data_IF_843729705388
#
_entry.id   IF_843729705388
#
_cell.length_a   1.000
_cell.length_b   1.000
_cell.length_c   1.000
_cell.angle_alpha   90.00
_cell.angle_beta   90.00
_cell.angle_gamma   90.00
#
_symmetry.space_group_name_H-M   'P 1'
#
loop_
_entity.id
_entity.type
_entity.pdbx_description
1 polymer ?
#
# COMPACT_ATOMS: atom_id res chain seq x y z
N UNK A 1 -1.61 2.39 8.25
CA UNK A 1 -1.81 3.90 7.53
C UNK A 1 -3.54 3.96 7.81
N UNK A 2 -4.06 5.10 8.50
CA UNK A 2 -5.63 5.43 8.14
C UNK A 2 -5.89 6.22 6.80
N UNK A 3 -6.70 5.23 6.22
CA UNK A 3 -7.57 5.65 4.64
C UNK A 3 -7.90 7.58 5.14
N UNK A 4 -7.17 7.97 5.03
CA UNK A 4 -7.47 9.80 5.26
C UNK A 4 -8.00 10.53 3.91
N UNK A 5 -9.77 10.78 4.20
CA UNK A 5 -9.94 11.71 3.41
C UNK A 5 -10.62 11.12 2.08
N UNK A 6 -11.35 10.13 1.64
CA UNK A 6 -12.49 10.06 1.07
C UNK A 6 -13.33 8.56 0.84
N UNK A 7 -13.97 8.15 1.66
CA UNK A 7 -14.92 7.21 1.15
C UNK A 7 -15.72 8.06 -0.07
N UNK A 8 -15.45 8.14 -1.21
CA UNK A 8 -16.11 8.86 -1.88
C UNK A 8 -17.83 7.98 -2.81
N UNK A 9 -18.73 7.94 -2.29
CA UNK A 9 -19.62 6.53 -3.04
C UNK A 9 -20.48 6.97 -4.37
N UNK A 10 -18.94 7.09 -5.14
CA UNK A 10 -18.65 7.06 -6.55
C UNK A 10 -20.42 6.56 -6.74
N UNK A 11 -21.39 6.96 -7.86
CA UNK A 11 -22.56 6.47 -8.43
C UNK A 11 -23.24 5.28 -7.67
N UNK A 12 -23.16 5.25 -6.45
CA UNK A 12 -23.97 3.92 -5.55
C UNK A 12 -23.75 2.66 -5.56
N UNK A 13 -22.81 2.31 -7.03
CA UNK A 13 -21.88 0.79 -7.29
C UNK A 13 -20.76 0.95 -6.83
N UNK A 14 -20.31 1.77 -6.20
CA UNK A 14 -18.80 1.30 -5.91
C UNK A 14 -18.38 1.86 -4.64
N UNK A 15 -17.74 1.32 -3.45
CA UNK A 15 -16.19 2.01 -2.74
C UNK A 15 -15.61 2.53 -3.03
N UNK A 16 -14.16 3.82 -3.21
CA UNK A 16 -13.32 4.07 -3.59
C UNK A 16 -12.32 3.99 -2.22
N UNK A 17 -11.56 3.36 -2.26
CA UNK A 17 -10.62 3.34 -0.94
C UNK A 17 -9.41 3.56 -1.34
N UNK A 18 -8.79 5.19 -1.17
CA UNK A 18 -7.10 5.01 -1.60
C UNK A 18 -6.20 4.95 -0.25
N UNK A 19 -5.03 4.53 -0.41
CA UNK A 19 -3.52 4.35 0.57
C UNK A 19 -2.82 4.58 -0.25
N UNK A 20 -2.18 6.23 0.46
CA UNK A 20 -0.96 6.85 -0.09
C UNK A 20 0.12 5.89 0.81
N UNK A 21 1.41 5.88 0.18
CA UNK A 21 2.41 5.31 0.69
C UNK A 21 3.49 5.82 0.11
N UNK A 22 4.78 6.05 1.26
CA UNK A 22 6.40 6.51 0.65
C UNK A 22 7.37 5.28 1.42
N UNK A 23 7.61 4.83 0.14
CA UNK A 23 8.19 3.61 0.45
C UNK A 23 9.38 3.04 -1.22
N UNK A 24 10.17 3.50 -0.85
CA UNK A 24 10.99 2.96 -1.81
C UNK A 24 11.00 2.02 -2.09
N UNK A 25 10.68 0.63 -1.69
CA UNK A 25 10.55 -0.61 -1.64
C UNK A 25 9.20 -1.62 -0.99
N UNK A 26 8.24 -1.06 -1.71
CA UNK A 26 6.83 -1.89 -1.13
C UNK A 26 7.26 -2.98 -1.31
N UNK A 27 7.00 -3.74 -0.57
CA UNK A 27 7.20 -5.54 -0.62
C UNK A 27 5.92 -6.26 -0.57
N UNK A 28 4.92 -5.30 0.06
CA UNK A 28 3.67 -5.84 0.78
C UNK A 28 2.53 -5.12 0.70
N UNK A 29 1.96 -4.77 -0.05
CA UNK A 29 0.17 -4.17 0.64
C UNK A 29 -0.60 -5.17 0.98
N UNK A 30 -1.46 -4.65 1.88
CA UNK A 30 -2.91 -5.26 2.06
C UNK A 30 -3.57 -4.13 2.65
N UNK A 31 -5.02 -4.89 1.70
CA UNK A 31 -6.33 -3.75 2.27
C UNK A 31 -7.03 -4.80 3.70
N UNK A 32 -7.47 -3.64 4.46
CA UNK A 32 -8.06 -5.10 5.16
C UNK A 32 -9.32 -4.23 5.76
N UNK A 33 -10.39 -5.29 5.87
CA UNK A 33 -11.68 -4.55 6.52
C UNK A 33 -12.16 -5.29 7.58
N UNK A 34 -12.36 -4.53 8.69
CA UNK A 34 -12.24 -5.21 10.17
C UNK A 34 -11.58 -5.52 10.56
N UNK A 35 -10.20 -5.80 10.02
CA UNK A 35 -9.02 -6.27 10.54
C UNK A 35 -8.62 -7.52 9.89
N UNK A 36 -9.78 -8.20 9.00
CA UNK A 36 -9.33 -9.41 7.64
C UNK A 36 -9.17 -8.61 6.51
N UNK A 37 -8.05 -9.29 5.69
CA UNK A 37 -7.51 -8.94 4.80
C UNK A 37 -8.23 -9.21 3.35
N UNK A 38 -8.69 -8.05 2.58
CA UNK A 38 -9.30 -8.52 1.73
C UNK A 38 -8.88 -8.39 0.27
N UNK A 39 -7.43 -7.82 0.31
CA UNK A 39 -6.57 -7.65 -0.87
C UNK A 39 -5.41 -7.85 0.05
N UNK A 40 -4.30 -8.67 -0.84
CA UNK A 40 -2.95 -8.61 -1.14
C UNK A 40 -2.20 -8.71 -1.61
N UNK A 41 -1.08 -7.71 -2.01
CA UNK A 41 -0.58 -7.60 -3.21
C UNK A 41 0.80 -7.38 -2.72
N UNK A 42 1.71 -8.59 -3.45
CA UNK A 42 3.18 -8.58 -3.16
C UNK A 42 4.15 -8.97 -4.55
N UNK A 43 4.94 -7.55 -4.14
CA UNK A 43 6.15 -7.56 -5.33
C UNK A 43 6.57 -9.30 -5.09
N UNK A 44 7.26 -9.76 -6.46
CA UNK A 44 7.66 -10.69 -7.02
C UNK A 44 9.39 -10.45 -7.22
N UNK A 45 10.18 -10.37 -6.63
CA UNK A 45 11.85 -9.80 -7.12
C UNK A 45 11.91 -10.98 -8.29
N UNK A 46 11.56 -12.31 -8.98
CA UNK A 46 12.02 -13.36 -9.54
C UNK A 46 11.11 -12.22 -11.04
N UNK A 47 9.76 -11.80 -10.90
CA UNK A 47 9.15 -11.36 -11.97
C UNK A 47 9.26 -9.88 -11.94
N UNK A 48 10.19 -9.65 -11.35
CA UNK A 48 10.21 -7.66 -11.40
C UNK A 48 8.74 -7.07 -11.52
N UNK A 49 7.96 -7.50 -10.86
CA UNK A 49 6.41 -7.23 -10.73
C UNK A 49 5.45 -7.56 -9.70
N UNK A 50 4.80 -7.16 -9.23
CA UNK A 50 3.98 -7.07 -8.31
C UNK A 50 2.82 -8.53 -9.03
N UNK A 51 1.95 -9.26 -7.84
CA UNK A 51 1.40 -10.27 -8.33
C UNK A 51 -0.08 -9.45 -6.75
N UNK A 52 -1.24 -10.18 -7.74
CA UNK A 52 -2.56 -10.22 -6.54
C UNK A 52 -2.37 -11.55 -6.13
N UNK A 53 -2.25 -11.69 -4.40
CA UNK A 53 -2.08 -13.13 -4.03
C UNK A 53 -3.34 -13.45 -3.16
N UNK A 54 -4.41 -12.17 -3.10
CA UNK A 54 -5.67 -12.32 -2.25
C UNK A 54 -6.70 -11.02 -3.06
N UNK A 55 -7.78 -11.26 -3.45
CA UNK A 55 -8.85 -10.31 -3.69
C UNK A 55 -10.00 -11.14 -3.35
N UNK A 56 -10.47 -10.81 -2.67
CA UNK A 56 -12.14 -10.82 -1.83
C UNK A 56 -12.88 -10.07 -3.01
N UNK A 57 -14.42 -10.94 -2.98
CA UNK A 57 -15.23 -10.92 -4.05
C UNK A 57 -16.07 -9.36 -4.12
N UNK A 58 -15.25 -8.73 -5.63
CA UNK A 58 -15.82 -7.72 -5.63
C UNK A 58 -15.13 -6.46 -5.42
N UNK A 59 -13.64 -6.78 -4.65
CA UNK A 59 -12.75 -5.87 -4.18
C UNK A 59 -12.02 -5.80 -5.89
N UNK A 60 -11.51 -4.55 -5.85
CA UNK A 60 -9.56 -4.57 -6.90
C UNK A 60 -9.19 -3.55 -6.54
N UNK A 61 -7.80 -3.71 -6.67
CA UNK A 61 -6.97 -2.73 -6.73
C UNK A 61 -5.77 -2.41 -7.68
N UNK A 62 -6.25 -1.29 -8.16
CA UNK A 62 -4.36 -0.51 -8.51
C UNK A 62 -2.87 -1.45 -8.10
N UNK A 63 -2.42 -1.51 -9.42
CA UNK A 63 -0.66 -2.19 -8.57
C UNK A 63 0.00 -1.25 -8.64
N UNK A 64 0.43 -0.95 -7.38
CA UNK A 64 1.46 -0.06 -6.92
C UNK A 64 2.25 -0.06 -7.87
N UNK A 65 2.67 1.84 -8.59
CA UNK A 65 3.75 1.61 -9.55
C UNK A 65 5.03 2.23 -9.41
N UNK A 66 5.12 2.83 -8.25
CA UNK A 66 5.78 3.69 -7.76
C UNK A 66 6.92 4.00 -6.33
N UNK A 67 7.54 4.74 -6.10
CA UNK A 67 8.54 4.57 -4.94
C UNK A 67 7.80 5.30 -3.75
N UNK A 68 7.12 6.61 -4.63
CA UNK A 68 5.90 7.29 -3.69
C UNK A 68 4.45 7.02 -4.40
N UNK A 69 3.28 6.77 -3.98
CA UNK A 69 2.12 6.73 -4.70
C UNK A 69 0.91 6.38 -3.94
N UNK A 70 -0.14 6.34 -4.36
CA UNK A 70 -1.29 5.97 -3.81
C UNK A 70 -1.61 4.09 -4.35
N UNK A 71 -2.08 3.15 -3.88
CA UNK A 71 -2.53 2.20 -4.04
C UNK A 71 -4.41 2.81 -3.63
N UNK A 72 -5.20 2.42 -5.16
CA UNK A 72 -6.50 2.75 -4.90
C UNK A 72 -7.15 1.21 -4.99
N UNK A 73 -8.34 1.14 -3.80
CA UNK A 73 -9.07 -0.03 -4.13
C UNK A 73 -10.58 0.14 -4.71
N UNK A 74 -11.00 -0.30 -5.23
CA UNK A 74 -12.47 -0.70 -5.56
C UNK A 74 -13.02 -1.82 -4.94
N UNK A 75 -14.59 -1.44 -4.40
CA UNK A 75 -15.42 -2.61 -3.85
C UNK A 75 -16.81 -2.33 -4.72
N UNK A 76 -16.72 -2.89 -5.58
CA UNK A 76 -17.66 -3.13 -6.42
C UNK A 76 -19.37 -3.93 -6.31
N UNK A 77 -20.27 -2.75 -6.24
CA UNK A 77 -21.75 -3.99 -5.60
C UNK A 77 -21.35 -4.23 -3.88
N UNK A 78 -21.51 -2.68 -3.04
CA UNK A 78 -21.38 -2.86 -1.88
C UNK A 78 -22.44 -3.17 -1.54
N UNK A 79 -22.58 -3.90 -0.29
CA UNK A 79 -23.41 -4.58 0.45
C UNK A 79 -23.23 -3.66 2.29
N UNK A 80 -24.28 -3.90 2.81
CA UNK A 80 -24.65 -3.79 3.71
C UNK A 80 -22.96 -4.22 5.14
N UNK A 81 -22.42 -5.08 4.33
CA UNK A 81 -21.29 -5.64 4.86
C UNK A 81 -19.88 -4.74 4.78
N UNK A 82 -20.30 -4.18 4.06
CA UNK A 82 -18.97 -3.36 3.19
C UNK A 82 -18.80 -2.22 4.04
N UNK A 83 -19.84 -1.65 4.82
CA UNK A 83 -19.92 -0.89 6.26
C UNK A 83 -18.91 -0.95 7.06
N UNK A 84 -17.72 -0.52 7.25
CA UNK A 84 -16.91 -1.52 7.71
C UNK A 84 -15.58 -0.34 7.93
N UNK A 85 -14.87 -0.86 9.15
CA UNK A 85 -13.58 -0.03 9.31
C UNK A 85 -12.39 -0.71 8.21
N UNK A 86 -12.25 0.25 7.20
CA UNK A 86 -10.69 0.23 6.73
C UNK A 86 -9.34 0.43 6.85
N UNK A 87 -8.69 -0.41 6.80
CA UNK A 87 -6.76 -0.09 6.88
C UNK A 87 -6.07 -0.93 5.84
N UNK A 88 -4.97 0.22 5.82
CA UNK A 88 -4.21 -0.18 4.84
C UNK A 88 -2.49 -0.77 5.53
N UNK A 89 -2.18 -1.59 5.40
CA UNK A 89 -0.99 -2.62 5.42
C UNK A 89 0.14 -2.48 4.92
N UNK A 90 1.58 -1.97 4.68
CA UNK A 90 2.38 -2.44 4.25
C UNK A 90 3.82 -2.49 4.76
N UNK A 91 4.68 -3.59 4.05
CA UNK A 91 5.74 -3.96 4.81
C UNK A 91 6.64 -3.67 3.38
N UNK A 92 7.73 -2.63 4.28
CA UNK A 92 9.10 -1.95 3.77
C UNK A 92 10.34 -2.32 4.09
N UNK A 93 10.91 -3.05 2.95
CA UNK A 93 12.30 -3.33 3.35
C UNK A 93 13.16 -1.63 3.71
N UNK A 94 13.09 -1.43 5.14
CA UNK A 94 14.17 -0.42 5.50
C UNK A 94 15.40 -0.83 4.87
N UNK A 95 16.48 -0.02 3.87
CA UNK A 95 17.85 -0.38 3.93
C UNK A 95 18.07 0.53 4.78
N UNK A 96 19.04 0.25 6.02
CA UNK A 96 19.48 1.02 7.15
C UNK A 96 20.85 1.36 6.14
N UNK A 97 20.67 2.95 6.68
CA UNK A 97 21.30 3.74 6.26
C UNK A 97 22.86 3.30 6.74
N UNK A 98 23.74 2.73 5.88
CA UNK A 98 24.99 2.70 6.27
C UNK A 98 25.46 4.69 6.51
N UNK A 99 25.77 4.63 7.64
CA UNK A 99 26.02 6.39 8.03
C UNK A 99 27.95 5.66 7.70
N UNK A 100 28.40 6.27 6.76
CA UNK A 100 30.05 6.31 5.96
C UNK A 100 30.39 7.95 7.00
N UNK A 101 30.84 7.25 8.06
CA UNK A 101 31.62 8.53 8.77
C UNK A 101 32.70 8.75 8.02
N UNK A 102 32.75 9.85 7.02
CA UNK A 102 33.96 10.32 6.32
C UNK A 102 34.68 10.78 7.24
N UNK A 103 35.95 10.86 7.88
CA UNK A 103 36.79 11.12 8.84
C UNK A 103 37.74 12.15 7.53
N UNK A 104 37.37 13.48 8.25
CA UNK A 104 38.07 14.04 7.46
C UNK A 104 39.61 14.57 8.61
N UNK A 105 40.23 13.96 8.25
CA UNK A 105 41.88 14.35 8.53
C UNK A 105 42.12 15.92 8.07
N UNK A 106 41.84 17.24 8.89
CA UNK A 106 42.86 18.36 8.24
C UNK A 106 43.63 18.74 9.10
N UNK A 107 44.92 18.41 8.22
CA UNK A 107 46.42 18.64 9.03
C UNK A 107 46.89 20.22 8.89
N UNK A 108 46.41 20.99 9.81
CA UNK A 108 46.88 22.01 9.67
C UNK A 108 48.06 21.69 10.30
N UNK A 109 49.10 22.92 8.58
CA UNK A 109 49.99 23.70 8.63
C UNK A 109 50.17 24.67 8.57
#
# INVERSE_FOLDING_TARGET
MTPAEGIEVGNTYSISITCQYKSYNLLDFKLQQNGNTVVHILYSPMKKGYKRLKTSDGFDCDLPVDIIGNVTCWKYNPTCKDVAAYSCKTFYKTSKRKVFKAVTEISHL
#
